data_IF_859365074768
#
_entry.id   IF_859365074768
#
_cell.length_a   1.000
_cell.length_b   1.000
_cell.length_c   1.000
_cell.angle_alpha   90.00
_cell.angle_beta   90.00
_cell.angle_gamma   90.00
#
_symmetry.space_group_name_H-M   'P 1'
#
loop_
_entity.id
_entity.type
_entity.pdbx_description
1 polymer ?
#
# COMPACT_ATOMS: atom_id res chain seq x y z
N UNK A 1 -6.23 -4.16 10.62
CA UNK A 1 -5.94 -4.56 9.47
C UNK A 1 -6.84 -4.86 8.58
N UNK A 2 -7.84 -5.42 8.94
CA UNK A 2 -8.86 -6.25 8.34
C UNK A 2 -10.20 -4.84 7.44
N UNK A 3 -10.00 -3.71 8.12
CA UNK A 3 -10.77 -3.14 8.08
C UNK A 3 -10.43 -1.90 6.94
N UNK A 4 -8.89 -1.69 7.20
CA UNK A 4 -8.30 -1.08 6.27
C UNK A 4 -8.02 -1.62 4.86
N UNK A 5 -7.64 -2.57 5.01
CA UNK A 5 -7.46 -3.88 3.37
C UNK A 5 -8.85 -3.76 2.75
N UNK A 6 -9.97 -3.32 3.59
CA UNK A 6 -11.32 -3.51 2.91
C UNK A 6 -11.91 -2.21 2.14
N UNK A 7 -11.30 -1.00 2.92
CA UNK A 7 -11.19 0.10 2.45
C UNK A 7 -10.55 1.21 1.59
N UNK A 8 -8.98 0.59 1.67
CA UNK A 8 -8.22 1.28 0.99
C UNK A 8 -8.40 0.96 -0.48
N UNK A 9 -8.88 0.28 -1.18
CA UNK A 9 -9.28 0.10 -2.74
C UNK A 9 -9.75 0.60 -2.94
N UNK A 10 -11.25 0.90 -2.29
CA UNK A 10 -12.16 1.67 -2.38
C UNK A 10 -12.09 2.96 -2.77
N UNK A 11 -11.15 3.73 -2.06
CA UNK A 11 -10.13 5.07 -1.79
C UNK A 11 -9.88 4.87 -2.89
N UNK A 12 -9.40 4.19 -3.58
CA UNK A 12 -8.68 4.42 -5.13
C UNK A 12 -6.76 4.33 -4.55
N UNK A 13 -6.69 3.81 -3.51
CA UNK A 13 -5.20 3.89 -2.93
C UNK A 13 -4.48 2.50 -3.92
N UNK A 14 -3.49 2.97 -4.48
CA UNK A 14 -2.93 2.11 -5.17
C UNK A 14 -1.53 1.26 -4.61
N UNK A 15 -0.91 1.76 -3.88
CA UNK A 15 0.61 1.49 -3.01
C UNK A 15 0.20 2.34 -1.32
N UNK A 16 0.60 1.38 -0.62
CA UNK A 16 1.07 1.19 0.89
C UNK A 16 1.94 1.07 1.46
N UNK A 17 2.76 1.96 1.77
CA UNK A 17 4.26 1.71 2.33
C UNK A 17 4.31 2.07 4.00
N UNK A 18 4.95 0.83 4.18
CA UNK A 18 4.87 0.39 5.99
C UNK A 18 6.11 0.33 6.40
N UNK A 19 6.10 0.59 7.77
CA UNK A 19 7.16 0.61 8.61
C UNK A 19 6.61 -0.64 9.24
N UNK A 20 7.89 -0.61 10.56
CA UNK A 20 7.78 -1.06 11.85
C UNK A 20 8.60 -2.46 12.04
N UNK A 21 8.27 -3.63 10.49
CA UNK A 21 8.81 -4.87 11.07
C UNK A 21 9.99 -4.60 9.56
N UNK A 22 11.16 -5.04 10.27
CA UNK A 22 12.89 -4.62 9.58
C UNK A 22 12.90 -6.08 8.97
N UNK A 23 11.91 -6.06 7.96
CA UNK A 23 12.07 -7.10 6.40
C UNK A 23 10.95 -6.43 5.50
N UNK A 24 11.60 -7.19 4.16
CA UNK A 24 11.02 -6.29 2.86
C UNK A 24 9.92 -7.41 2.75
N UNK A 25 8.33 -7.18 2.50
CA UNK A 25 7.90 -7.72 1.61
C UNK A 25 6.75 -6.77 1.28
N UNK A 26 6.46 -7.18 -0.11
CA UNK A 26 5.18 -6.75 -0.99
C UNK A 26 4.12 -7.67 -1.48
N UNK A 27 3.51 -7.05 -1.19
CA UNK A 27 2.10 -8.10 -1.35
C UNK A 27 1.73 -7.75 -3.00
N UNK A 28 0.84 -8.61 -3.88
CA UNK A 28 0.37 -8.27 -5.06
C UNK A 28 -0.97 -7.55 -4.36
N UNK A 29 -1.76 -6.82 -5.43
CA UNK A 29 -3.00 -6.31 -5.45
C UNK A 29 -4.14 -6.84 -4.77
N UNK A 30 -4.38 -6.34 -3.51
CA UNK A 30 -5.19 -6.53 -2.48
C UNK A 30 -6.52 -5.76 -2.75
N UNK A 31 -7.95 -6.52 -2.51
CA UNK A 31 -8.75 -6.68 -1.90
C UNK A 31 -9.43 -7.00 -0.83
N UNK A 32 -9.80 -6.51 -0.20
CA UNK A 32 -10.50 -7.13 1.02
C UNK A 32 -9.98 -8.52 1.55
N UNK A 33 -8.55 -8.50 1.97
CA UNK A 33 -7.81 -9.68 2.12
C UNK A 33 -7.24 -10.62 0.98
N UNK A 34 -7.77 -10.56 -0.19
CA UNK A 34 -8.15 -11.09 -1.15
C UNK A 34 -7.10 -10.80 -2.26
N UNK A 35 -6.40 -11.63 -3.16
CA UNK A 35 -5.25 -11.28 -4.16
C UNK A 35 -6.79 -10.93 -4.74
N UNK A 36 -6.37 -10.05 -5.66
CA UNK A 36 -7.04 -9.31 -7.09
C UNK A 36 -6.14 -9.81 -8.12
N UNK A 37 -6.62 -10.40 -9.51
CA UNK A 37 -6.09 -10.53 -10.64
C UNK A 37 -6.01 -9.10 -11.40
N UNK A 38 -4.83 -8.76 -11.49
CA UNK A 38 -3.71 -7.83 -12.68
C UNK A 38 -3.86 -8.28 -13.70
N UNK A 39 -3.81 -7.46 -14.65
CA UNK A 39 -3.15 -7.52 -16.15
C UNK A 39 -1.84 -6.89 -16.04
N UNK A 40 -0.56 -7.48 -16.77
CA UNK A 40 0.70 -6.68 -16.18
C UNK A 40 1.22 -6.93 -17.89
N UNK A 41 2.23 -6.50 -18.10
CA UNK A 41 3.06 -6.30 -19.65
C UNK A 41 4.14 -5.84 -18.62
N UNK A 42 5.57 -6.00 -19.77
CA UNK A 42 6.95 -5.56 -19.11
C UNK A 42 7.14 -4.38 -20.43
N UNK A 43 8.18 -3.47 -19.19
CA UNK A 43 8.35 -1.66 -19.64
C UNK A 43 9.63 -1.30 -18.97
N UNK A 44 10.13 -0.79 -20.16
CA UNK A 44 11.62 -0.38 -20.42
C UNK A 44 11.13 1.25 -19.57
N UNK A 45 11.72 1.97 -18.59
CA UNK A 45 11.67 2.92 -18.40
C UNK A 45 13.64 3.17 -17.53
N UNK A 46 13.80 4.64 -18.81
CA UNK A 46 15.74 4.81 -18.58
C UNK A 46 16.30 4.27 -17.87
N UNK A 47 16.38 2.74 -19.14
CA UNK A 47 17.20 1.84 -19.27
C UNK A 47 16.66 0.65 -17.94
N UNK A 48 16.01 0.75 -17.03
CA UNK A 48 15.56 -0.77 -16.16
C UNK A 48 13.77 -1.11 -16.56
N UNK A 49 14.27 -2.42 -16.83
CA UNK A 49 12.88 -3.55 -17.15
C UNK A 49 12.37 -3.12 -15.65
N UNK A 50 10.59 -3.16 -16.04
CA UNK A 50 9.97 -3.28 -14.78
C UNK A 50 8.51 -4.14 -15.49
N UNK A 51 7.92 -4.86 -14.33
CA UNK A 51 6.14 -5.16 -14.73
C UNK A 51 5.82 -4.13 -14.22
N UNK A 52 4.88 -4.27 -15.08
CA UNK A 52 3.88 -2.65 -15.51
C UNK A 52 2.79 -3.10 -15.03
N UNK A 53 2.00 -3.07 -13.83
CA UNK A 53 0.30 -3.39 -13.24
C UNK A 53 -0.31 -2.27 -13.72
N UNK A 54 -1.09 -2.79 -14.88
CA UNK A 54 -2.17 -2.17 -15.59
C UNK A 54 -3.61 -1.94 -14.49
N UNK A 55 -3.89 -0.99 -14.35
CA UNK A 55 -4.78 -0.44 -13.04
C UNK A 55 -5.69 -1.77 -12.31
N UNK A 56 -4.59 -1.82 -11.61
CA UNK A 56 -4.97 -2.49 -10.38
C UNK A 56 -6.09 -1.97 -9.49
N UNK A 57 -7.31 -2.76 -9.72
CA UNK A 57 -8.36 -2.72 -9.19
C UNK A 57 -7.98 -3.34 -7.18
N UNK A 58 -7.09 -3.03 -6.90
CA UNK A 58 -6.80 -3.80 -5.47
C UNK A 58 -5.38 -2.54 -4.76
N UNK A 59 -5.16 -2.34 -3.54
CA UNK A 59 -3.42 -1.92 -3.20
C UNK A 59 -2.70 -2.85 -2.71
N UNK A 60 -1.86 -2.53 -3.36
CA UNK A 60 -0.04 -2.76 -2.96
C UNK A 60 0.35 -2.16 -1.96
N UNK A 61 0.59 -3.67 -0.71
CA UNK A 61 1.12 -3.17 0.47
C UNK A 61 2.58 -3.40 0.28
N UNK A 62 3.73 -2.82 0.92
CA UNK A 62 4.87 -2.82 0.58
C UNK A 62 5.49 -2.23 2.40
N UNK A 63 6.12 -3.47 2.90
CA UNK A 63 6.82 -3.14 3.94
C UNK A 63 8.59 -2.79 3.42
N UNK A 64 9.09 -1.82 3.34
CA UNK A 64 10.37 -1.30 2.51
C UNK A 64 11.71 -1.76 3.40
N UNK A 65 11.83 -2.64 4.55
CA UNK A 65 12.93 -2.99 4.92
C UNK A 65 13.32 -2.38 6.07
N UNK A 66 14.70 -2.39 6.55
CA UNK A 66 14.95 -1.15 7.52
C UNK A 66 16.14 -0.53 6.96
N UNK A 67 16.38 0.92 7.40
CA UNK A 67 17.88 1.44 6.69
C UNK A 67 18.67 1.33 7.76
N UNK A 68 18.36 0.78 9.04
CA UNK A 68 19.60 0.31 10.26
C UNK A 68 20.10 -0.86 10.32
N UNK A 69 20.89 -0.52 10.89
CA UNK A 69 21.75 -1.80 11.42
C UNK A 69 20.79 -3.42 12.30
N UNK A 70 19.78 -3.03 12.81
CA UNK A 70 18.81 -4.00 13.32
C UNK A 70 17.77 -4.12 12.25
N UNK A 71 18.94 -5.55 11.46
CA UNK A 71 17.99 -6.93 10.63
C UNK A 71 17.57 -7.79 11.44
N UNK A 72 16.16 -8.14 11.23
CA UNK A 72 15.20 -9.46 11.27
C UNK A 72 15.83 -10.76 10.43
N UNK A 73 16.82 -11.55 10.88
CA UNK A 73 17.02 -12.71 9.92
C UNK A 73 15.74 -13.13 10.41
N UNK A 74 15.24 -13.07 8.82
CA UNK A 74 13.85 -13.81 8.70
C UNK A 74 14.32 -15.36 8.72
N UNK A 75 14.50 -15.87 9.90
CA UNK A 75 15.17 -17.51 10.38
C UNK A 75 14.49 -18.65 9.31
N UNK A 76 12.50 -17.48 9.21
CA UNK A 76 11.58 -19.19 8.23
C UNK A 76 11.22 -17.45 7.13
N UNK A 77 11.50 -17.58 6.44
CA UNK A 77 10.70 -17.16 4.73
C UNK A 77 9.60 -17.83 5.22
N UNK A 78 9.37 -19.16 5.32
CA UNK A 78 8.01 -20.27 5.37
C UNK A 78 7.11 -19.40 6.68
N UNK A 79 7.50 -18.94 7.56
CA UNK A 79 6.82 -18.17 8.63
C UNK A 79 6.45 -17.02 8.80
N UNK A 80 6.93 -16.31 7.69
CA UNK A 80 6.60 -15.12 7.31
C UNK A 80 5.57 -14.90 6.09
N UNK A 81 6.06 -16.13 5.06
CA UNK A 81 4.60 -16.37 4.59
C UNK A 81 3.08 -17.05 4.93
N UNK A 82 3.50 -16.97 5.80
CA UNK A 82 2.03 -17.52 6.93
C UNK A 82 1.52 -16.57 7.59
N UNK A 83 2.32 -15.42 8.21
CA UNK A 83 1.76 -14.50 8.43
C UNK A 83 1.38 -13.41 7.40
N UNK A 84 2.18 -13.52 5.74
CA UNK A 84 1.61 -12.62 4.82
C UNK A 84 1.37 -13.49 3.50
N UNK A 85 0.53 -14.46 3.80
CA UNK A 85 0.40 -15.49 2.47
C UNK A 85 -0.02 -14.77 0.97
N UNK A 86 -0.63 -13.62 0.53
CA UNK A 86 -0.51 -12.63 -0.17
C UNK A 86 0.97 -11.91 -0.83
N UNK A 87 1.97 -12.61 -0.34
CA UNK A 87 3.62 -11.82 -0.36
C UNK A 87 3.52 -12.41 -1.86
N UNK A 88 4.00 -11.23 -2.99
CA UNK A 88 4.42 -11.61 -4.25
C UNK A 88 5.89 -11.64 -3.86
N UNK A 89 6.67 -10.42 -3.82
CA UNK A 89 7.80 -10.64 -3.24
C UNK A 89 8.30 -10.26 -1.58
N UNK A 90 9.34 -11.24 -1.24
CA UNK A 90 10.02 -11.16 0.23
C UNK A 90 11.62 -11.24 -0.55
N UNK A 91 12.22 -10.16 0.50
CA UNK A 91 13.81 -10.16 0.16
C UNK A 91 14.30 -10.75 1.80
N UNK A 92 14.88 -11.52 1.72
CA UNK A 92 15.79 -12.09 3.40
C UNK A 92 16.78 -11.49 3.14
N UNK A 93 17.09 -9.88 4.08
CA UNK A 93 18.54 -9.14 3.76
C UNK A 93 18.95 -9.11 4.98
N UNK A 94 20.30 -9.43 5.29
CA UNK A 94 21.17 -8.85 5.98
C UNK A 94 21.53 -7.37 5.99
N UNK A 95 21.42 -6.88 5.07
CA UNK A 95 21.86 -6.20 4.35
C UNK A 95 20.60 -4.86 4.93
N UNK A 96 21.20 -3.30 5.03
CA UNK A 96 20.59 -1.92 4.87
C UNK A 96 19.56 -2.04 3.26
N UNK A 97 18.30 -1.79 3.46
CA UNK A 97 17.46 -1.41 2.35
C UNK A 97 16.71 -0.12 2.58
N UNK A 98 16.23 0.60 1.36
CA UNK A 98 15.64 1.71 1.14
C UNK A 98 15.09 1.48 -0.26
N UNK A 99 13.68 2.20 -0.47
CA UNK A 99 12.93 2.02 -1.65
C UNK A 99 12.86 3.82 -2.35
N UNK A 100 12.52 3.76 -3.39
CA UNK A 100 12.68 4.82 -4.58
C UNK A 100 11.31 4.47 -5.06
N UNK A 101 10.69 5.87 -5.26
CA UNK A 101 9.59 5.98 -6.00
C UNK A 101 9.71 6.87 -6.88
N UNK A 102 9.42 6.86 -8.49
CA UNK A 102 8.89 8.04 -9.43
C UNK A 102 7.80 7.67 -9.96
N UNK A 103 7.35 8.84 -10.06
CA UNK A 103 5.70 9.65 -10.58
C UNK A 103 5.97 10.18 -11.51
N UNK A 104 5.40 9.81 -12.57
CA UNK A 104 5.58 10.04 -14.32
C UNK A 104 4.30 9.76 -14.69
N UNK A 105 3.39 11.15 -14.79
CA UNK A 105 2.25 10.81 -15.47
C UNK A 105 0.65 10.04 -14.77
N UNK A 106 0.86 9.08 -15.55
CA UNK A 106 -0.38 7.98 -15.02
C UNK A 106 0.25 6.80 -14.46
N UNK A 107 1.52 7.14 -14.34
CA UNK A 107 2.66 5.75 -14.13
C UNK A 107 3.40 5.91 -12.46
N UNK A 108 3.69 5.10 -12.23
CA UNK A 108 4.55 4.67 -10.86
C UNK A 108 5.11 3.83 -10.70
N UNK A 109 7.08 3.80 -10.56
CA UNK A 109 7.71 2.80 -10.51
C UNK A 109 8.62 3.05 -9.23
N UNK A 110 8.34 1.59 -8.98
CA UNK A 110 8.96 1.43 -7.73
C UNK A 110 9.80 0.42 -7.81
N UNK A 111 10.47 1.09 -6.75
CA UNK A 111 12.34 0.23 -6.44
C UNK A 111 12.37 0.14 -5.17
N UNK A 112 12.92 -1.25 -4.70
CA UNK A 112 13.63 -1.41 -3.42
C UNK A 112 15.19 -2.01 -3.58
N UNK A 113 16.20 -1.39 -2.97
CA UNK A 113 17.55 -1.63 -2.83
C UNK A 113 17.83 -2.48 -2.09
N UNK A 114 18.94 -2.94 -1.42
CA UNK A 114 19.70 -3.45 -0.28
C UNK A 114 21.21 -2.57 -0.62
N UNK A 115 21.82 -2.45 0.18
CA UNK A 115 22.98 -1.68 0.46
C UNK A 115 24.01 -2.80 0.96
N UNK A 116 24.78 -3.42 -0.40
CA UNK A 116 25.71 -4.46 -0.03
C UNK A 116 27.19 -3.96 -0.62
N UNK A 117 28.34 -3.54 0.48
CA UNK A 117 29.44 -3.16 0.56
C UNK A 117 29.73 -1.62 0.02
N UNK A 118 28.95 -1.03 0.55
CA UNK A 118 28.38 0.46 -0.06
C UNK A 118 27.73 0.71 -1.45
N UNK A 119 27.46 -0.16 -2.16
CA UNK A 119 26.61 -0.01 -3.20
C UNK A 119 24.85 -0.61 -2.88
N UNK A 120 24.43 0.24 -3.82
CA UNK A 120 22.54 -0.27 -4.30
C UNK A 120 22.74 -1.03 -4.94
N UNK A 121 21.91 -1.93 -4.65
CA UNK A 121 21.67 -3.32 -5.39
C UNK A 121 20.24 -3.64 -5.44
N UNK A 122 20.08 -3.73 -6.57
CA UNK A 122 18.07 -3.63 -6.90
C UNK A 122 17.61 -5.15 -6.63
N UNK A 123 16.72 -4.77 -5.19
CA UNK A 123 16.41 -6.42 -4.96
C UNK A 123 14.88 -6.49 -5.13
N UNK A 124 13.96 -5.28 -5.83
CA UNK A 124 12.52 -5.81 -6.03
C UNK A 124 12.27 -4.64 -6.84
N UNK A 125 11.25 -4.78 -7.60
CA UNK A 125 10.48 -3.37 -8.49
C UNK A 125 9.32 -3.68 -9.29
N UNK A 126 8.74 -3.06 -9.55
CA UNK A 126 7.27 -3.15 -10.10
C UNK A 126 6.88 -1.92 -10.96
N UNK A 127 5.93 -1.67 -11.62
CA UNK A 127 5.33 -0.31 -11.65
C UNK A 127 4.19 -0.65 -11.69
N UNK A 128 2.84 0.19 -11.43
CA UNK A 128 1.42 0.99 -12.05
C UNK A 128 1.57 1.84 -12.80
N UNK A 129 0.54 1.51 -13.76
CA UNK A 129 -0.55 2.75 -14.98
C UNK A 129 -1.17 2.57 -14.11
N UNK A 130 -1.77 3.81 -14.49
CA UNK A 130 -3.63 4.04 -14.24
C UNK A 130 -4.02 4.11 -15.62
N UNK A 131 -4.98 3.47 -16.40
CA UNK A 131 -5.59 3.96 -17.90
C UNK A 131 -7.23 4.30 -17.56
N UNK A 132 -6.60 5.59 -17.65
CA UNK A 132 -7.97 6.66 -17.46
C UNK A 132 -8.69 6.75 -16.30
N UNK A 133 -9.53 7.69 -16.08
CA UNK A 133 -10.23 8.30 -14.79
C UNK A 133 -11.38 7.89 -15.21
N UNK A 134 -11.56 6.14 -15.51
CA UNK A 134 -13.17 5.65 -15.27
C UNK A 134 -11.98 5.04 -13.78
N UNK A 135 -13.49 6.20 -13.22
CA UNK A 135 -13.40 5.28 -11.34
C UNK A 135 -13.99 4.09 -11.28
N UNK A 136 -13.59 3.30 -10.71
CA UNK A 136 -14.14 1.95 -10.45
C UNK A 136 -15.45 1.74 -10.93
N UNK A 137 -16.30 1.12 -12.22
CA UNK A 137 -17.16 0.90 -12.38
C UNK A 137 -18.25 0.57 -11.11
N UNK A 138 -17.68 0.29 -9.91
CA UNK A 138 -19.06 0.22 -8.84
C UNK A 138 -19.44 1.33 -8.50
N UNK A 139 -21.14 1.40 -8.51
CA UNK A 139 -21.68 2.21 -8.52
C UNK A 139 -21.29 3.62 -7.50
N UNK A 140 -21.53 4.98 -7.84
CA UNK A 140 -21.03 5.84 -6.69
C UNK A 140 -21.85 5.50 -5.31
N UNK A 141 -22.95 4.88 -5.32
CA UNK A 141 -23.73 4.93 -3.91
C UNK A 141 -23.24 3.64 -2.99
N UNK A 142 -22.47 2.25 -3.70
CA UNK A 142 -21.85 1.94 -2.85
C UNK A 142 -21.21 2.07 -2.06
N UNK A 143 -19.78 3.17 -3.03
CA UNK A 143 -18.96 3.86 -2.46
C UNK A 143 -19.40 4.85 -1.13
N UNK A 144 -20.40 5.33 -1.67
CA UNK A 144 -20.64 6.65 -0.52
C UNK A 144 -21.14 5.67 0.74
N UNK A 145 -22.00 4.42 0.91
CA UNK A 145 -22.52 3.90 1.37
C UNK A 145 -21.02 3.13 2.85
N UNK A 146 -20.15 2.53 1.51
CA UNK A 146 -18.92 1.86 2.79
C UNK A 146 -18.34 2.73 3.12
N UNK A 147 -17.91 3.97 2.85
CA UNK A 147 -16.88 5.09 3.47
C UNK A 147 -18.01 5.68 4.89
N UNK A 148 -19.22 5.83 4.63
CA UNK A 148 -20.11 6.34 5.82
C UNK A 148 -20.38 5.63 6.85
N UNK A 149 -20.74 3.49 6.13
CA UNK A 149 -20.53 2.66 7.49
C UNK A 149 -19.17 2.83 8.25
N UNK A 150 -18.05 3.07 7.35
CA UNK A 150 -16.45 3.07 7.90
C UNK A 150 -16.29 3.78 8.92
N UNK A 151 -16.89 5.31 8.78
CA UNK A 151 -16.49 6.66 9.46
C UNK A 151 -17.34 6.27 10.46
N UNK A 152 -18.54 5.79 10.70
CA UNK A 152 -19.50 5.89 11.58
C UNK A 152 -19.50 4.83 12.53
N UNK A 153 -18.44 3.65 12.17
CA UNK A 153 -17.75 2.63 12.67
C UNK A 153 -16.73 2.81 13.78
N UNK A 154 -15.63 3.51 13.24
CA UNK A 154 -14.20 4.43 14.13
C UNK A 154 -15.11 5.48 14.43
N UNK A 155 -15.87 6.46 14.23
CA UNK A 155 -15.95 7.81 15.44
C UNK A 155 -16.98 7.13 16.53
N UNK A 156 -17.88 5.41 16.52
CA UNK A 156 -18.72 5.03 17.48
C UNK A 156 -17.76 4.04 18.58
N UNK A 157 -16.72 3.66 18.08
CA UNK A 157 -15.94 3.22 19.22
C UNK A 157 -14.83 4.38 19.57
N UNK A 158 -14.81 5.66 18.77
CA UNK A 158 -13.95 6.39 19.61
C UNK A 158 -14.47 7.38 20.63
N UNK A 159 -15.96 6.83 20.52
CA UNK A 159 -16.96 7.77 21.58
C UNK A 159 -17.47 9.19 20.70
N UNK A 160 -17.43 9.48 19.96
CA UNK A 160 -17.03 10.87 19.72
C UNK A 160 -18.34 11.56 18.63
N UNK A 161 -19.66 11.47 19.08
CA UNK A 161 -20.88 12.10 18.99
C UNK A 161 -20.22 13.09 17.42
N UNK A 162 -20.47 13.03 16.10
CA UNK A 162 -20.53 14.18 15.33
C UNK A 162 -21.93 13.75 14.81
N UNK A 163 -22.97 14.91 14.75
CA UNK A 163 -24.09 15.33 14.00
C UNK A 163 -23.15 16.29 12.52
N UNK A 164 -23.74 15.59 11.78
CA UNK A 164 -22.76 15.99 10.46
C UNK A 164 -23.99 16.30 9.22
N UNK A 165 -24.71 17.52 8.42
CA UNK A 165 -25.22 18.06 7.14
C UNK A 165 -24.00 17.63 6.05
N UNK A 166 -24.01 16.60 5.75
CA UNK A 166 -22.87 16.59 5.08
C UNK A 166 -23.31 17.17 3.05
N UNK A 167 -22.63 18.22 3.05
CA UNK A 167 -22.80 19.11 1.75
C UNK A 167 -20.98 19.58 1.83
N UNK A 168 -20.08 19.12 1.02
CA UNK A 168 -18.68 19.28 0.24
C UNK A 168 -17.69 19.49 1.02
N UNK A 169 -17.20 18.60 2.35
CA UNK A 169 -16.18 18.64 2.66
C UNK A 169 -14.79 17.41 2.64
N UNK A 170 -14.69 16.96 1.81
CA UNK A 170 -14.49 15.40 1.74
C UNK A 170 -12.90 15.72 1.99
N UNK A 171 -12.05 16.55 1.53
CA UNK A 171 -10.88 16.65 1.94
C UNK A 171 -10.20 17.22 3.37
N UNK A 172 -11.29 17.88 3.96
CA UNK A 172 -10.65 18.54 5.35
C UNK A 172 -10.99 17.36 6.55
N UNK A 173 -11.20 16.37 6.51
CA UNK A 173 -11.86 15.46 7.26
C UNK A 173 -10.65 14.12 7.14
N UNK A 174 -10.43 13.93 6.32
CA UNK A 174 -9.82 12.82 6.34
C UNK A 174 -7.75 13.41 6.66
N UNK A 175 -7.56 14.87 6.45
CA UNK A 175 -6.82 15.23 7.10
C UNK A 175 -6.39 15.35 8.69
N UNK A 176 -7.74 15.58 9.34
CA UNK A 176 -8.03 15.83 10.57
C UNK A 176 -8.26 14.44 11.66
N UNK A 177 -8.56 13.57 10.75
CA UNK A 177 -8.80 11.76 11.55
C UNK A 177 -7.53 11.34 11.71
N UNK A 178 -7.12 11.58 10.42
CA UNK A 178 -5.15 10.97 10.22
C UNK A 178 -4.52 12.24 11.10
N UNK A 179 -4.63 13.51 12.06
CA UNK A 179 -3.95 13.58 12.67
C UNK A 179 -4.23 13.16 13.85
N UNK A 180 -5.48 13.06 14.17
CA UNK A 180 -6.27 12.53 15.70
C UNK A 180 -5.68 11.02 16.15
N UNK A 181 -5.66 10.13 14.60
CA UNK A 181 -5.10 9.04 15.01
C UNK A 181 -3.65 8.89 15.31
N UNK A 182 -3.04 9.63 14.61
CA UNK A 182 -1.42 10.16 14.93
C UNK A 182 -1.10 10.38 16.47
N UNK A 183 -2.05 11.25 17.26
CA UNK A 183 -2.02 11.59 18.36
C UNK A 183 -2.28 10.37 19.69
N UNK A 184 -3.01 9.79 19.31
CA UNK A 184 -3.53 8.91 19.92
C UNK A 184 -2.37 7.46 20.29
N UNK A 185 -1.82 7.71 19.12
CA UNK A 185 -0.97 6.01 18.69
C UNK A 185 0.48 6.68 19.35
N UNK A 186 0.64 8.32 20.01
CA UNK A 186 2.12 8.34 20.71
C UNK A 186 1.94 7.92 22.19
#
# INVERSE_FOLDING_TARGET
>A
RSQLSALLPYLGVDLVLQGHDHVYLRTDAMKANAVVPVKSSTVDYNGFIYRMKHDPCGTIYSICGTSGVKVYATKDVEATDKLFPRAEAIVNSSHPMFSSITVDGDRLYYNAYKVVDGKAVRADYFAIEKLDDKAPTDSVSDKSNAIDNFITSILSKLNIKITWKFTNIFFGVINRVMQLVWSVVR
#
